data_IF_137649215076
#
_entry.id   IF_137649215076
#
_cell.length_a   1.000
_cell.length_b   1.000
_cell.length_c   1.000
_cell.angle_alpha   90.00
_cell.angle_beta   90.00
_cell.angle_gamma   90.00
#
_symmetry.space_group_name_H-M   'P 1'
#
loop_
_entity.id
_entity.type
_entity.pdbx_description
1 polymer ?
#
# COMPACT_ATOMS: atom_id res chain seq x y z
N UNK A 1 -3.87 -11.10 -21.18
CA UNK A 1 -3.06 -10.57 -20.35
C UNK A 1 -2.62 -8.93 -20.10
N UNK A 2 -3.35 -7.76 -19.56
CA UNK A 2 -3.24 -6.50 -19.37
C UNK A 2 -1.74 -6.37 -18.53
N UNK A 3 -1.07 -5.68 -19.73
CA UNK A 3 0.44 -5.50 -19.22
C UNK A 3 0.47 -4.38 -18.03
N UNK A 4 0.15 -3.84 -16.97
CA UNK A 4 0.42 -2.90 -15.97
C UNK A 4 1.17 -1.62 -16.93
N UNK A 5 2.82 -1.73 -17.15
CA UNK A 5 3.21 -0.91 -17.54
C UNK A 5 2.60 -0.56 -18.91
N UNK A 6 2.14 -1.22 -20.25
CA UNK A 6 1.46 -0.15 -20.72
C UNK A 6 0.48 0.08 -20.87
N UNK A 7 -0.70 -0.13 -19.30
CA UNK A 7 -1.67 0.35 -18.86
C UNK A 7 -1.31 1.97 -18.95
N UNK A 8 -0.14 2.13 -17.76
CA UNK A 8 -0.09 3.21 -17.35
C UNK A 8 0.61 4.27 -18.28
N UNK A 9 1.18 3.70 -19.46
CA UNK A 9 2.21 4.64 -20.27
C UNK A 9 0.67 5.14 -21.25
N UNK A 10 -0.59 4.43 -21.61
CA UNK A 10 -1.67 4.75 -21.96
C UNK A 10 -2.38 5.20 -21.12
N UNK A 11 -2.42 5.60 -19.74
CA UNK A 11 -2.63 6.55 -18.89
C UNK A 11 -2.21 7.99 -19.12
N UNK A 12 -0.84 8.01 -19.06
CA UNK A 12 -0.06 8.88 -18.96
C UNK A 12 0.25 9.86 -20.61
N UNK A 13 -0.08 8.86 -21.59
CA UNK A 13 -0.43 9.64 -23.05
C UNK A 13 -1.84 10.15 -23.10
N UNK A 14 -2.43 9.70 -22.40
CA UNK A 14 -4.09 10.34 -22.61
C UNK A 14 -4.16 11.56 -21.49
N UNK A 15 -3.76 11.47 -20.37
CA UNK A 15 -3.21 12.60 -19.87
C UNK A 15 -2.45 13.86 -20.35
N UNK A 16 -1.61 13.09 -21.15
CA UNK A 16 -0.57 14.00 -21.71
C UNK A 16 -1.26 15.07 -23.15
N UNK A 17 -2.19 14.07 -23.77
CA UNK A 17 -2.82 14.63 -24.66
C UNK A 17 -3.49 15.65 -24.57
N UNK A 18 -4.31 15.45 -23.21
CA UNK A 18 -4.96 16.07 -22.91
C UNK A 18 -4.92 17.65 -22.44
N UNK A 19 -3.53 18.07 -22.00
CA UNK A 19 -2.75 18.89 -21.67
C UNK A 19 -3.30 19.29 -20.46
N UNK A 20 -3.48 18.64 -19.82
CA UNK A 20 -3.90 18.79 -18.09
C UNK A 20 -2.79 18.62 -17.09
N UNK A 21 -1.73 18.38 -17.71
CA UNK A 21 -0.76 17.84 -16.47
C UNK A 21 -0.32 18.95 -15.82
N UNK A 22 -0.93 19.68 -15.13
CA UNK A 22 0.08 21.30 -14.11
C UNK A 22 0.45 19.96 -13.17
N UNK A 23 1.10 20.95 -12.25
CA UNK A 23 1.71 20.54 -10.87
C UNK A 23 0.52 19.93 -10.31
N UNK A 24 -0.99 20.13 -10.27
CA UNK A 24 -1.93 19.73 -9.69
C UNK A 24 -2.13 18.01 -9.86
N UNK A 25 -1.52 17.75 -11.15
CA UNK A 25 -1.75 16.28 -11.81
C UNK A 25 -0.79 15.52 -10.62
N UNK A 26 0.21 15.77 -10.63
CA UNK A 26 1.70 15.29 -10.02
C UNK A 26 0.86 15.48 -8.65
N UNK A 27 0.57 16.27 -7.92
CA UNK A 27 -0.04 16.50 -6.87
C UNK A 27 -1.27 15.21 -6.24
N UNK A 28 -2.16 15.04 -7.72
CA UNK A 28 -3.30 13.66 -7.28
C UNK A 28 -2.58 12.86 -7.27
N UNK A 29 -1.50 12.46 -8.55
CA UNK A 29 -0.75 11.21 -8.25
C UNK A 29 -0.07 10.91 -7.24
N UNK A 30 0.12 11.75 -6.33
CA UNK A 30 1.10 11.74 -5.12
C UNK A 30 -0.02 11.30 -4.39
N UNK A 31 -1.14 11.90 -4.26
CA UNK A 31 -2.18 11.46 -3.44
C UNK A 31 -2.82 9.85 -3.67
N UNK A 32 -2.45 9.28 -5.16
CA UNK A 32 -3.07 7.96 -5.26
C UNK A 32 -1.40 6.82 -5.01
N UNK A 33 -0.47 7.86 -4.62
CA UNK A 33 0.68 7.15 -3.75
C UNK A 33 0.34 6.24 -2.74
N UNK A 34 0.28 5.09 -2.40
CA UNK A 34 -0.56 4.51 -0.92
C UNK A 34 1.04 3.57 -0.51
N UNK A 35 1.13 4.45 1.06
CA UNK A 35 1.35 3.69 2.08
C UNK A 35 1.15 2.51 2.76
N UNK A 36 1.30 1.25 2.39
CA UNK A 36 0.98 0.16 3.29
C UNK A 36 1.49 -0.58 4.10
N UNK A 37 1.07 -0.66 5.51
CA UNK A 37 1.73 -1.46 6.19
C UNK A 37 1.45 -3.21 6.28
N UNK A 38 2.44 -3.55 5.90
CA UNK A 38 2.50 -4.78 5.42
C UNK A 38 3.00 -5.79 6.81
N UNK A 39 2.59 -7.13 7.04
CA UNK A 39 3.19 -7.95 8.15
C UNK A 39 3.59 -9.06 7.33
N UNK A 40 4.70 -9.59 7.25
CA UNK A 40 4.73 -10.86 6.35
C UNK A 40 4.04 -12.25 7.47
N UNK A 41 3.73 -13.23 6.69
CA UNK A 41 2.44 -14.20 6.85
C UNK A 41 4.17 -15.15 8.18
N UNK A 42 4.03 -15.24 9.24
CA UNK A 42 4.77 -16.09 10.22
C UNK A 42 4.28 -17.70 10.16
N UNK A 43 2.98 -17.08 10.43
CA UNK A 43 1.86 -18.41 11.12
C UNK A 43 1.01 -18.57 10.35
N UNK A 44 0.10 -19.71 10.46
CA UNK A 44 -1.63 -19.23 10.13
C UNK A 44 -2.22 -18.62 10.86
N UNK A 45 -1.84 -18.10 12.09
CA UNK A 45 -2.20 -17.23 12.82
C UNK A 45 -2.38 -16.18 12.82
N UNK A 46 -1.16 -15.58 11.87
CA UNK A 46 -0.59 -14.27 11.97
C UNK A 46 -1.66 -13.31 11.61
N UNK A 47 -2.57 -13.89 10.74
CA UNK A 47 -4.00 -12.56 10.38
C UNK A 47 -4.88 -12.30 11.97
N UNK A 48 -4.73 -13.82 12.82
CA UNK A 48 -5.88 -13.20 13.97
C UNK A 48 -5.22 -12.10 14.43
N UNK A 49 -3.94 -12.30 14.71
CA UNK A 49 -2.94 -11.78 15.78
C UNK A 49 -2.99 -10.07 15.53
N UNK A 50 -2.92 -10.26 13.98
CA UNK A 50 -2.59 -8.73 13.29
C UNK A 50 -4.35 -8.12 13.98
N UNK A 51 -5.23 -8.96 13.95
CA UNK A 51 -6.89 -8.36 13.81
C UNK A 51 -7.62 -7.94 15.13
N UNK A 52 -6.37 -8.10 15.95
CA UNK A 52 -6.56 -8.15 17.69
C UNK A 52 -6.66 -6.22 17.45
N UNK A 53 -5.54 -5.95 16.66
CA UNK A 53 -5.02 -4.16 16.70
C UNK A 53 -5.96 -3.99 15.17
N UNK A 54 -5.61 -4.06 14.50
CA UNK A 54 -6.39 -3.42 13.15
C UNK A 54 -7.31 -4.91 12.58
N UNK A 55 -8.52 -3.94 12.73
CA UNK A 55 -9.78 -5.23 12.88
C UNK A 55 -10.13 -4.88 10.95
N UNK A 56 -9.64 -3.92 10.33
CA UNK A 56 -9.84 -4.21 8.82
C UNK A 56 -8.23 -5.28 8.24
N UNK A 57 -7.64 -5.93 9.25
CA UNK A 57 -6.49 -6.31 8.40
C UNK A 57 -7.00 -7.66 7.52
N UNK A 58 -6.36 -8.12 6.27
CA UNK A 58 -6.73 -9.29 5.33
C UNK A 58 -5.50 -9.74 5.00
N UNK A 59 -5.59 -10.92 4.35
CA UNK A 59 -4.65 -11.73 3.95
C UNK A 59 -4.55 -11.44 2.59
N UNK A 60 -3.20 -10.90 2.01
CA UNK A 60 -3.00 -10.44 0.47
C UNK A 60 -2.18 -11.51 0.15
N UNK A 61 -2.01 -11.62 -1.33
CA UNK A 61 -0.90 -12.22 -2.15
C UNK A 61 0.34 -11.11 -3.01
N UNK A 62 1.07 -11.51 -3.09
CA UNK A 62 1.89 -10.72 -3.93
C UNK A 62 3.14 -11.55 -4.23
N UNK A 63 4.14 -10.96 -5.49
CA UNK A 63 4.98 -11.95 -6.25
C UNK A 63 5.65 -12.49 -5.23
N UNK A 64 5.88 -12.12 -4.29
CA UNK A 64 7.18 -12.55 -3.10
C UNK A 64 6.23 -13.01 -2.03
N UNK A 65 4.44 -13.88 -1.89
CA UNK A 65 4.33 -14.11 -1.30
C UNK A 65 3.08 -13.86 -0.34
N UNK A 66 2.92 -14.42 0.13
CA UNK A 66 1.46 -14.27 1.42
C UNK A 66 1.73 -13.05 2.14
N UNK A 67 1.11 -11.88 2.69
CA UNK A 67 1.02 -10.90 3.77
C UNK A 67 -0.03 -10.77 4.23
N UNK A 68 0.20 -9.64 5.06
CA UNK A 68 -1.18 -9.19 5.94
C UNK A 68 -1.45 -7.96 5.65
N UNK A 69 -2.25 -7.00 5.03
CA UNK A 69 -2.61 -6.04 4.94
C UNK A 69 -3.35 -5.39 6.52
N UNK A 70 -2.15 -4.35 6.79
CA UNK A 70 -2.76 -4.00 8.31
C UNK A 70 -2.64 -2.21 7.70
N UNK A 71 -2.93 -1.85 6.66
CA UNK A 71 -4.05 -0.56 6.23
C UNK A 71 -2.92 -0.18 5.45
N UNK A 72 -3.61 1.07 4.31
CA UNK A 72 -3.26 1.81 3.41
C UNK A 72 -3.20 3.18 3.61
N UNK A 73 -2.73 4.20 3.13
CA UNK A 73 -2.35 5.52 3.87
C UNK A 73 -1.85 6.22 2.71
N UNK A 74 -2.10 7.65 2.27
CA UNK A 74 -2.28 8.62 1.77
C UNK A 74 -0.79 9.13 1.47
N UNK A 75 0.13 8.75 3.44
CA UNK A 75 1.40 9.79 3.35
C UNK A 75 2.06 8.77 4.43
N UNK A 76 3.20 8.51 4.54
CA UNK A 76 4.31 8.14 5.11
C UNK A 76 3.86 7.83 6.54
N UNK A 77 4.11 9.08 7.04
CA UNK A 77 3.57 9.43 8.69
C UNK A 77 2.83 8.75 9.29
N UNK A 78 1.79 8.35 8.62
CA UNK A 78 0.38 8.01 8.74
C UNK A 78 0.55 6.12 9.01
N UNK A 79 1.24 5.95 7.87
CA UNK A 79 1.62 4.46 7.81
C UNK A 79 2.69 4.27 9.06
N UNK A 80 3.58 5.17 9.20
CA UNK A 80 4.48 5.01 10.23
C UNK A 80 3.95 4.41 11.64
N UNK A 81 3.07 5.54 11.64
CA UNK A 81 2.04 5.66 13.09
C UNK A 81 1.24 4.52 13.21
N UNK A 82 1.25 3.77 12.29
CA UNK A 82 0.00 2.12 12.46
C UNK A 82 1.29 1.05 12.54
N UNK A 83 2.59 1.74 11.74
CA UNK A 83 3.65 0.47 11.95
C UNK A 83 4.20 0.56 13.51
N UNK A 84 4.24 1.36 14.16
CA UNK A 84 4.98 1.93 15.50
C UNK A 84 3.96 1.32 16.70
N UNK A 85 2.49 1.51 16.08
CA UNK A 85 1.28 0.89 17.18
C UNK A 85 1.48 -0.65 16.93
N UNK A 86 1.73 -1.52 15.87
CA UNK A 86 1.56 -2.70 15.94
C UNK A 86 2.79 -2.99 16.46
N UNK A 87 4.20 -2.39 16.52
CA UNK A 87 5.44 -3.06 16.68
C UNK A 87 5.90 -2.62 18.27
N UNK A 88 5.13 -2.24 18.84
CA UNK A 88 4.44 -1.88 20.35
C UNK A 88 4.01 -3.05 21.08
N UNK A 89 3.12 -3.97 20.20
CA UNK A 89 2.78 -5.25 20.47
C UNK A 89 3.52 -6.13 20.20
N UNK A 90 4.84 -6.21 19.76
CA UNK A 90 5.74 -7.27 19.13
C UNK A 90 5.47 -7.93 17.60
N UNK A 91 4.55 -7.07 16.93
CA UNK A 91 4.29 -7.36 15.34
C UNK A 91 5.34 -6.97 14.77
N UNK A 92 5.92 -8.01 13.82
CA UNK A 92 6.96 -7.79 12.85
C UNK A 92 6.28 -7.34 11.93
N UNK A 93 6.38 -5.27 11.24
CA UNK A 93 5.79 -5.09 10.16
C UNK A 93 7.04 -4.30 9.15
N UNK A 94 6.37 -3.97 7.82
CA UNK A 94 7.60 -2.83 6.67
C UNK A 94 6.14 -1.94 6.42
N UNK A 95 6.58 -0.77 5.94
CA UNK A 95 5.80 0.06 5.58
C UNK A 95 6.17 -0.02 4.19
N UNK A 96 6.07 -0.15 2.93
CA UNK A 96 6.19 0.05 1.71
C UNK A 96 5.54 0.86 0.80
N UNK A 97 6.15 1.21 0.28
CA UNK A 97 5.67 2.64 -0.63
C UNK A 97 4.69 1.83 -1.77
N UNK A 98 3.80 1.95 -2.23
CA UNK A 98 2.75 1.44 -3.58
C UNK A 98 2.84 2.24 -4.29
N UNK A 99 4.05 2.40 -5.52
CA UNK A 99 3.85 3.77 -6.69
C UNK A 99 3.67 2.88 -7.97
#
# INVERSE_FOLDING_TARGET
MVNLQGLEQSLQRQIEAKKIAGPDTQKLLQKYRNYVVVVPVQSPYTLLEVRQYVKTAYLADSESGAYIDAGSFSDQSSAEKRAEELRSHGIKVHVVDFQ
#
